data_IF_541753722088
#
_entry.id   IF_541753722088
#
_cell.length_a   1.000
_cell.length_b   1.000
_cell.length_c   1.000
_cell.angle_alpha   90.00
_cell.angle_beta   90.00
_cell.angle_gamma   90.00
#
_symmetry.space_group_name_H-M   'P 1'
#
loop_
_entity.id
_entity.type
_entity.pdbx_description
1 polymer ?
#
# COMPACT_ATOMS: atom_id res chain seq x y z
N UNK A 1 -1.83 -24.19 29.33
CA UNK A 1 -0.49 -24.18 29.71
C UNK A 1 -0.29 -22.49 29.00
N UNK A 2 0.09 -21.71 29.87
CA UNK A 2 0.25 -20.32 28.68
C UNK A 2 1.74 -20.45 28.03
N UNK A 3 1.58 -19.72 26.82
CA UNK A 3 2.66 -19.52 25.76
C UNK A 3 2.98 -18.13 25.08
N UNK A 4 4.09 -17.52 24.37
CA UNK A 4 4.62 -16.62 24.42
C UNK A 4 4.48 -16.75 22.38
N UNK A 5 4.04 -15.57 21.86
CA UNK A 5 4.18 -15.71 20.54
C UNK A 5 5.21 -14.83 20.07
N UNK A 6 6.23 -15.52 19.31
CA UNK A 6 7.67 -14.96 19.14
C UNK A 6 7.25 -13.73 17.69
N UNK A 7 6.54 -14.12 16.82
CA UNK A 7 6.21 -13.54 15.78
C UNK A 7 5.25 -13.11 15.27
N UNK A 8 4.58 -11.70 14.50
CA UNK A 8 3.23 -11.76 14.23
C UNK A 8 3.45 -12.06 12.87
N UNK A 9 4.14 -12.02 12.01
CA UNK A 9 3.70 -13.32 10.94
C UNK A 9 4.68 -14.61 11.44
N UNK A 10 3.29 -15.74 11.07
CA UNK A 10 3.67 -17.49 11.15
C UNK A 10 3.86 -16.89 12.58
N UNK A 11 3.29 -16.99 13.21
CA UNK A 11 2.96 -16.76 14.70
C UNK A 11 2.88 -18.77 15.04
N UNK A 12 4.32 -18.59 15.79
CA UNK A 12 5.04 -19.74 16.71
C UNK A 12 4.43 -19.70 18.08
N UNK A 13 3.55 -20.75 18.12
CA UNK A 13 3.30 -20.71 19.79
C UNK A 13 4.47 -22.01 20.49
N UNK A 14 4.79 -21.02 21.47
CA UNK A 14 5.88 -21.81 22.11
C UNK A 14 4.65 -21.97 23.63
N UNK A 15 5.04 -23.48 23.47
CA UNK A 15 4.49 -24.19 24.93
C UNK A 15 5.04 -24.91 25.58
N UNK A 16 5.14 -24.99 26.86
CA UNK A 16 6.29 -25.49 28.02
C UNK A 16 5.18 -26.97 28.25
N UNK A 17 5.29 -27.90 27.51
CA UNK A 17 4.19 -28.97 27.73
C UNK A 17 4.07 -30.08 26.94
N UNK A 18 3.26 -31.05 26.90
CA UNK A 18 3.76 -32.09 25.92
C UNK A 18 2.83 -32.01 24.85
N UNK A 19 3.08 -31.79 23.55
CA UNK A 19 2.46 -31.59 22.39
C UNK A 19 1.69 -33.06 22.01
N UNK A 20 0.77 -32.85 20.82
CA UNK A 20 0.61 -34.02 20.14
C UNK A 20 0.05 -33.47 18.49
N UNK A 21 0.53 -34.76 17.84
CA UNK A 21 -0.10 -34.23 16.18
C UNK A 21 -1.35 -34.39 15.77
N UNK A 22 -2.13 -34.16 15.63
CA UNK A 22 -2.92 -33.64 14.73
C UNK A 22 -3.33 -34.98 13.37
N UNK A 23 -3.53 -35.98 13.09
CA UNK A 23 -3.44 -36.98 12.23
C UNK A 23 -4.24 -36.33 11.22
N UNK A 24 -5.62 -36.09 11.23
CA UNK A 24 -6.21 -35.23 10.16
C UNK A 24 -6.07 -34.57 9.57
N UNK A 25 -5.70 -34.48 8.00
CA UNK A 25 -5.65 -33.13 7.18
C UNK A 25 -6.55 -32.27 7.73
N UNK A 26 -6.29 -31.35 7.85
CA UNK A 26 -6.65 -30.01 7.65
C UNK A 26 -6.83 -29.50 5.96
N UNK A 27 -8.09 -29.70 5.66
CA UNK A 27 -8.27 -29.09 4.04
C UNK A 27 -8.17 -27.45 4.33
N UNK A 28 -7.15 -26.70 4.07
CA UNK A 28 -7.23 -25.80 4.10
C UNK A 28 -7.09 -24.65 2.47
N UNK A 29 -8.08 -24.39 2.33
CA UNK A 29 -8.35 -23.50 0.55
C UNK A 29 -8.15 -22.17 1.47
N UNK A 30 -6.72 -21.70 0.76
CA UNK A 30 -6.55 -20.39 0.96
C UNK A 30 -6.95 -19.40 0.25
N UNK A 31 -7.12 -19.24 -0.81
CA UNK A 31 -7.73 -18.44 -1.60
C UNK A 31 -8.59 -18.73 -2.72
N UNK A 32 -9.59 -18.29 -3.19
CA UNK A 32 -11.06 -19.22 -3.91
C UNK A 32 -10.66 -17.89 -5.28
N UNK A 33 -10.06 -16.95 -5.13
CA UNK A 33 -10.02 -16.10 -6.05
C UNK A 33 -9.09 -15.25 -6.02
N UNK A 34 -8.80 -14.70 -7.45
CA UNK A 34 -7.29 -13.96 -7.09
C UNK A 34 -6.79 -12.61 -6.99
N UNK A 35 -7.97 -11.87 -6.74
CA UNK A 35 -8.45 -11.26 -5.57
C UNK A 35 -7.83 -10.89 -4.00
N UNK A 36 -8.69 -11.95 -3.46
CA UNK A 36 -8.52 -12.11 -2.72
C UNK A 36 -6.23 -12.46 -2.23
N UNK A 37 -6.24 -13.59 -3.40
CA UNK A 37 -4.65 -13.78 -2.94
C UNK A 37 -3.81 -12.70 -3.25
N UNK A 38 -4.04 -11.68 -4.03
CA UNK A 38 -3.33 -10.27 -3.97
C UNK A 38 -3.51 -9.30 -2.74
N UNK A 39 -4.91 -9.57 -2.08
CA UNK A 39 -5.26 -8.74 -1.05
C UNK A 39 -3.79 -9.16 0.20
N UNK A 40 -3.98 -11.06 0.09
CA UNK A 40 -3.21 -11.62 1.34
C UNK A 40 -1.85 -11.39 1.39
N UNK A 41 -1.15 -11.15 -0.35
CA UNK A 41 -0.32 -10.84 -0.53
C UNK A 41 0.37 -9.30 0.06
N UNK A 42 -0.47 -8.86 -0.31
CA UNK A 42 -0.03 -7.43 0.38
C UNK A 42 -0.18 -7.02 1.82
N UNK A 43 -1.12 -7.88 1.92
CA UNK A 43 -0.85 -7.85 3.65
C UNK A 43 0.09 -8.42 4.20
N UNK A 44 0.48 -9.39 3.80
CA UNK A 44 1.38 -9.92 4.48
C UNK A 44 2.83 -10.08 4.22
N UNK A 45 3.02 -9.53 2.99
CA UNK A 45 4.33 -8.56 2.97
C UNK A 45 4.42 -7.26 3.39
N UNK A 46 3.55 -6.95 3.81
CA UNK A 46 3.22 -5.45 4.48
C UNK A 46 3.72 -5.88 6.11
N UNK A 47 3.33 -6.87 6.29
CA UNK A 47 3.69 -7.61 8.10
C UNK A 47 5.13 -7.97 7.94
N UNK A 48 5.38 -8.85 7.15
CA UNK A 48 7.06 -9.45 6.48
C UNK A 48 7.97 -8.14 7.05
N UNK A 49 7.99 -7.26 6.07
CA UNK A 49 8.75 -5.98 5.41
C UNK A 49 8.98 -5.14 6.53
N UNK A 50 7.55 -4.83 8.13
CA UNK A 50 8.13 -4.10 9.07
C UNK A 50 8.34 -5.38 10.19
N UNK A 51 8.42 -6.59 10.31
CA UNK A 51 9.12 -7.46 10.84
C UNK A 51 10.94 -7.36 10.33
N UNK A 52 10.95 -7.53 9.23
CA UNK A 52 12.44 -7.26 8.83
C UNK A 52 13.18 -6.08 9.29
N UNK A 53 12.40 -4.95 9.12
CA UNK A 53 12.60 -3.66 9.81
C UNK A 53 12.70 -3.65 11.21
N UNK A 54 12.09 -4.16 11.86
CA UNK A 54 12.25 -3.75 13.68
C UNK A 54 13.31 -5.26 13.64
N UNK A 55 13.36 -5.99 13.39
CA UNK A 55 15.42 -6.72 13.19
C UNK A 55 16.34 -6.39 12.72
N UNK A 56 16.12 -5.33 12.32
CA UNK A 56 17.38 -4.25 11.62
C UNK A 56 17.62 -4.89 10.33
N UNK A 57 16.63 -5.50 9.72
CA UNK A 57 17.50 -6.14 8.33
C UNK A 57 17.65 -5.04 7.09
N UNK A 58 18.90 -5.21 6.79
CA UNK A 58 18.99 -3.85 5.29
C UNK A 58 19.24 -4.88 4.43
N UNK A 59 18.53 -4.34 3.27
CA UNK A 59 18.51 -4.52 2.38
C UNK A 59 19.88 -4.63 1.34
N UNK A 60 20.44 -5.29 0.70
CA UNK A 60 21.58 -5.14 0.07
C UNK A 60 21.45 -6.07 -1.16
N UNK A 61 22.54 -5.37 -2.56
CA UNK A 61 22.37 -5.70 -3.73
C UNK A 61 22.13 -7.21 -4.03
N UNK A 62 22.06 -8.17 -3.34
CA UNK A 62 21.86 -10.13 -3.08
C UNK A 62 20.26 -10.12 -2.87
N UNK A 63 19.79 -9.14 -2.20
CA UNK A 63 18.17 -9.06 -1.71
C UNK A 63 17.41 -9.37 -2.95
N UNK A 64 17.78 -7.93 -3.67
CA UNK A 64 17.07 -8.32 -4.61
C UNK A 64 17.05 -9.19 -5.83
N UNK A 65 18.58 -9.92 -6.07
CA UNK A 65 17.79 -11.43 -6.23
C UNK A 65 17.19 -12.60 -5.96
N UNK A 66 16.66 -12.51 -5.00
CA UNK A 66 15.61 -13.18 -4.34
C UNK A 66 14.34 -13.74 -5.06
N UNK A 67 13.28 -12.28 -5.94
CA UNK A 67 12.63 -12.31 -6.50
C UNK A 67 12.56 -13.44 -7.71
N UNK A 68 13.91 -12.88 -8.18
CA UNK A 68 13.99 -13.61 -9.87
C UNK A 68 14.06 -15.18 -9.46
N UNK A 69 15.00 -15.51 -8.25
CA UNK A 69 15.47 -16.56 -7.57
C UNK A 69 14.28 -17.70 -7.03
N UNK A 70 13.07 -16.76 -6.53
CA UNK A 70 11.56 -17.23 -6.02
C UNK A 70 11.08 -18.04 -7.47
N UNK A 71 10.79 -16.92 -8.35
CA UNK A 71 10.63 -17.70 -9.68
C UNK A 71 11.11 -18.54 -10.17
N UNK A 72 12.09 -18.61 -10.36
CA UNK A 72 12.85 -20.07 -10.76
C UNK A 72 12.84 -21.21 -10.06
N UNK A 73 12.42 -20.93 -8.31
CA UNK A 73 12.75 -22.46 -7.77
C UNK A 73 10.88 -22.77 -7.70
N UNK A 74 10.44 -21.93 -7.60
CA UNK A 74 8.92 -22.54 -7.92
C UNK A 74 8.18 -23.12 -9.36
N UNK A 75 8.87 -22.29 -9.97
CA UNK A 75 8.37 -22.91 -11.46
C UNK A 75 9.47 -24.25 -11.99
N UNK A 76 10.60 -23.56 -12.00
CA UNK A 76 12.07 -25.20 -12.32
C UNK A 76 11.93 -26.45 -11.46
N UNK A 77 12.08 -25.45 -10.14
CA UNK A 77 12.76 -26.83 -9.01
C UNK A 77 11.67 -27.22 -8.10
N UNK A 78 10.56 -26.83 -8.25
CA UNK A 78 9.34 -27.21 -7.32
C UNK A 78 8.31 -28.06 -8.95
N UNK A 79 9.47 -27.91 -10.00
CA UNK A 79 8.24 -28.60 -10.88
C UNK A 79 6.91 -27.79 -11.30
N UNK A 80 6.64 -26.85 -11.01
CA UNK A 80 5.27 -25.59 -11.30
C UNK A 80 4.96 -25.32 -12.76
N UNK A 81 5.66 -25.72 -13.27
CA UNK A 81 5.63 -26.09 -15.18
C UNK A 81 4.74 -27.12 -15.59
N UNK A 82 4.81 -28.60 -14.55
CA UNK A 82 3.82 -29.56 -14.63
C UNK A 82 2.54 -29.24 -13.87
N UNK A 83 2.15 -28.18 -13.63
CA UNK A 83 0.75 -27.61 -13.07
C UNK A 83 0.35 -26.80 -14.35
N UNK A 84 1.17 -26.49 -15.10
CA UNK A 84 0.82 -25.77 -16.67
C UNK A 84 0.81 -24.52 -16.26
N UNK A 85 -0.58 -23.65 -16.74
CA UNK A 85 -0.93 -21.96 -16.41
C UNK A 85 -0.82 -21.73 -15.28
N UNK A 86 -1.49 -22.82 -14.32
CA UNK A 86 -1.65 -22.39 -12.58
C UNK A 86 -0.27 -21.98 -11.92
N UNK A 87 0.24 -23.38 -12.18
CA UNK A 87 1.96 -23.18 -11.47
C UNK A 87 2.45 -21.93 -12.17
N UNK A 88 2.50 -21.51 -13.44
CA UNK A 88 3.06 -20.63 -13.64
C UNK A 88 2.48 -18.91 -13.07
N UNK A 89 1.18 -19.03 -13.06
CA UNK A 89 0.35 -17.72 -11.93
C UNK A 89 0.97 -18.22 -10.88
N UNK A 90 1.22 -18.62 -10.25
CA UNK A 90 1.63 -19.21 -8.67
C UNK A 90 3.14 -18.82 -8.02
N UNK A 91 3.94 -19.03 -9.51
CA UNK A 91 5.42 -18.69 -9.59
C UNK A 91 5.12 -17.39 -9.70
N UNK A 92 4.53 -16.60 -10.21
CA UNK A 92 4.81 -15.30 -10.76
C UNK A 92 3.93 -14.31 -9.63
N UNK A 93 3.23 -15.13 -9.17
CA UNK A 93 2.38 -14.40 -7.61
C UNK A 93 3.52 -14.38 -6.11
N UNK A 94 4.03 -15.40 -6.26
CA UNK A 94 5.44 -15.20 -4.83
C UNK A 94 6.39 -14.86 -5.17
N UNK A 95 6.66 -14.93 -6.58
CA UNK A 95 7.72 -13.99 -7.04
C UNK A 95 7.65 -12.67 -6.31
N UNK A 96 6.15 -12.14 -6.93
CA UNK A 96 5.74 -10.82 -6.30
C UNK A 96 5.59 -10.62 -4.97
N UNK A 97 5.23 -11.44 -4.21
CA UNK A 97 5.34 -11.55 -2.79
C UNK A 97 6.50 -10.90 -2.30
N UNK A 98 7.40 -11.74 -2.92
CA UNK A 98 9.33 -11.37 -2.79
C UNK A 98 9.39 -10.19 -2.76
N UNK A 99 9.28 -9.31 -3.92
CA UNK A 99 9.59 -8.36 -4.29
C UNK A 99 8.99 -7.46 -3.96
N UNK A 100 7.54 -7.37 -2.86
CA UNK A 100 6.95 -6.37 -2.30
C UNK A 100 7.67 -6.18 -1.35
N UNK A 101 7.75 -7.73 -0.45
CA UNK A 101 8.32 -7.54 1.17
C UNK A 101 9.76 -6.98 1.03
N UNK A 102 10.26 -6.56 -0.44
CA UNK A 102 11.94 -6.20 -0.23
C UNK A 102 11.45 -4.41 -0.60
N UNK A 103 10.51 -4.13 -1.52
CA UNK A 103 10.48 -2.92 -1.85
C UNK A 103 9.80 -2.27 -0.95
N UNK A 104 8.72 -2.82 0.34
CA UNK A 104 8.35 -2.24 1.35
C UNK A 104 9.32 -2.04 2.36
N UNK A 105 10.17 -2.88 2.93
CA UNK A 105 11.68 -2.19 3.59
C UNK A 105 12.45 -1.68 3.15
N UNK A 106 12.68 -1.73 2.04
CA UNK A 106 13.35 -0.59 1.62
C UNK A 106 12.70 0.84 1.07
N UNK A 107 11.39 1.11 1.41
CA UNK A 107 10.56 2.15 1.37
C UNK A 107 10.46 2.81 3.09
N UNK A 108 10.20 1.70 3.81
CA UNK A 108 10.61 1.86 5.15
C UNK A 108 12.13 2.57 5.62
N UNK A 109 12.98 1.59 5.19
CA UNK A 109 14.72 2.14 5.72
C UNK A 109 14.28 3.67 5.29
N UNK A 110 14.21 3.72 3.79
CA UNK A 110 14.03 5.36 2.97
C UNK A 110 13.28 6.12 3.60
N UNK A 111 12.29 6.20 4.19
CA UNK A 111 11.21 6.77 5.04
C UNK A 111 11.14 7.21 6.37
N UNK A 112 12.08 5.90 7.03
CA UNK A 112 13.07 6.47 8.49
C UNK A 112 14.14 7.25 8.24
N UNK A 113 14.91 6.91 7.18
CA UNK A 113 15.84 8.00 6.79
C UNK A 113 15.15 9.08 6.91
N UNK A 114 14.43 9.57 5.85
CA UNK A 114 13.50 10.31 5.59
C UNK A 114 13.10 11.06 7.12
N UNK A 115 12.19 10.24 7.53
CA UNK A 115 11.30 10.49 8.85
C UNK A 115 12.27 10.86 10.28
N UNK A 116 13.34 10.15 10.15
CA UNK A 116 14.72 10.77 11.11
C UNK A 116 15.17 12.53 10.82
N UNK A 117 15.28 12.52 9.70
CA UNK A 117 15.42 14.13 8.84
C UNK A 117 14.26 15.21 8.96
N UNK A 118 12.88 14.22 8.72
CA UNK A 118 11.68 14.99 8.66
C UNK A 118 11.23 15.75 9.89
N UNK A 119 11.19 14.41 11.27
CA UNK A 119 10.63 14.59 12.51
C UNK A 119 11.57 15.65 12.86
N UNK A 120 12.51 16.79 12.48
CA UNK A 120 13.13 17.91 12.81
C UNK A 120 11.92 18.93 12.18
N UNK A 121 11.37 18.76 10.86
CA UNK A 121 10.08 19.06 10.12
C UNK A 121 8.87 18.57 10.17
N UNK A 122 8.18 19.39 11.28
CA UNK A 122 6.76 18.64 11.46
C UNK A 122 6.67 19.99 10.03
N UNK A 123 6.08 19.38 8.91
CA UNK A 123 5.37 20.16 7.95
C UNK A 123 4.06 20.62 7.94
N UNK A 124 3.74 22.07 8.85
CA UNK A 124 2.61 22.61 8.70
C UNK A 124 1.91 22.32 7.39
N UNK A 125 0.88 21.45 7.24
CA UNK A 125 -0.38 21.84 5.99
C UNK A 125 -0.76 22.88 5.80
N UNK A 126 -0.51 23.57 4.34
CA UNK A 126 -0.23 25.20 4.49
C UNK A 126 -2.00 25.10 4.05
N UNK A 127 -2.92 26.03 5.24
CA UNK A 127 -4.27 26.05 4.85
C UNK A 127 -4.42 27.47 4.00
N UNK A 128 -3.24 28.24 3.29
CA UNK A 128 -3.53 28.82 2.38
C UNK A 128 -4.08 28.30 0.45
N UNK A 129 -4.04 27.13 0.80
CA UNK A 129 -4.67 26.41 -0.71
C UNK A 129 -6.47 26.81 -0.59
N UNK A 130 -6.69 26.47 0.11
CA UNK A 130 -8.11 26.64 0.54
C UNK A 130 -8.67 27.98 0.83
N UNK A 131 -8.13 29.02 1.27
CA UNK A 131 -8.19 29.92 1.22
C UNK A 131 -7.97 30.79 -0.17
N UNK A 132 -6.79 30.25 -0.90
CA UNK A 132 -6.94 31.12 -2.47
C UNK A 132 -7.86 30.60 -3.43
N UNK A 133 -8.88 29.25 -2.94
CA UNK A 133 -9.77 28.53 -4.04
C UNK A 133 -11.14 29.51 -3.47
N UNK A 134 -11.26 29.68 -2.15
CA UNK A 134 -12.41 30.40 -1.73
C UNK A 134 -12.44 31.45 -2.12
N UNK A 135 -11.23 32.81 -2.31
CA UNK A 135 -11.11 33.94 -3.03
C UNK A 135 -11.23 34.11 -4.15
N UNK A 136 -10.86 33.01 -4.96
CA UNK A 136 -11.25 32.89 -6.57
C UNK A 136 -12.84 32.54 -6.74
N UNK A 137 -13.82 31.97 -6.19
CA UNK A 137 -14.86 31.64 -5.99
C UNK A 137 -16.14 32.82 -5.31
N UNK A 138 -15.37 33.66 -4.80
CA UNK A 138 -15.75 34.76 -4.27
C UNK A 138 -15.69 36.04 -5.05
N UNK A 139 -15.08 36.21 -5.84
CA UNK A 139 -14.45 37.34 -7.07
C UNK A 139 -14.95 36.97 -8.39
N UNK A 140 -15.37 35.30 -8.70
CA UNK A 140 -16.51 35.01 -9.67
C UNK A 140 -17.70 35.28 -9.43
N UNK A 141 -18.45 35.00 -8.34
CA UNK A 141 -19.67 35.73 -7.94
C UNK A 141 -19.68 37.30 -7.66
N UNK A 142 -18.97 37.76 -7.66
CA UNK A 142 -19.03 38.87 -7.50
C UNK A 142 -18.98 39.59 -9.29
N UNK A 143 -18.29 38.96 -9.90
CA UNK A 143 -17.95 39.83 -11.31
C UNK A 143 -19.56 39.42 -12.12
N UNK A 144 -19.42 38.25 -11.62
CA UNK A 144 -21.45 37.41 -12.29
C UNK A 144 -22.51 38.45 -11.52
N UNK A 145 -22.14 38.87 -10.62
CA UNK A 145 -23.13 39.66 -10.05
C UNK A 145 -23.08 41.20 -10.73
N UNK A 146 -22.08 41.21 -11.09
CA UNK A 146 -22.15 42.94 -11.27
C UNK A 146 -22.67 42.87 -13.37
N UNK A 147 -22.59 41.98 -14.02
CA UNK A 147 -22.91 41.36 -15.30
C UNK A 147 -24.08 41.74 -14.86
N UNK A 148 -24.73 40.99 -14.33
CA UNK A 148 -26.22 40.77 -13.79
C UNK A 148 -27.00 42.24 -13.56
N UNK A 149 -26.43 43.18 -12.90
CA UNK A 149 -26.61 44.41 -12.37
C UNK A 149 -26.33 45.10 -13.98
N UNK A 150 -25.23 44.81 -14.18
CA UNK A 150 -25.41 45.79 -15.82
C UNK A 150 -26.31 45.68 -16.79
N UNK A 151 -26.52 44.46 -17.11
CA UNK A 151 -27.31 43.94 -18.27
C UNK A 151 -29.14 44.62 -17.39
N UNK A 152 -29.22 44.99 -16.52
CA UNK A 152 -30.52 45.70 -15.60
C UNK A 152 -30.32 46.90 -15.66
N UNK A 153 -29.29 47.76 -15.83
CA UNK A 153 -29.23 49.04 -15.94
C UNK A 153 -29.07 49.82 -17.42
N UNK A 154 -28.72 48.56 -18.56
CA UNK A 154 -28.86 49.29 -19.87
C UNK A 154 -30.50 49.38 -20.04
N UNK A 155 -31.35 48.35 -19.23
CA UNK A 155 -32.92 48.40 -19.85
C UNK A 155 -33.44 49.66 -19.26
N UNK A 156 -32.90 50.36 -18.39
CA UNK A 156 -33.26 51.92 -18.03
C UNK A 156 -33.25 53.42 -18.86
N UNK A 157 -31.95 53.49 -19.77
CA UNK A 157 -31.13 54.16 -20.35
C UNK A 157 -31.83 53.84 -21.78
N UNK A 158 -32.34 52.86 -22.29
CA UNK A 158 -33.63 53.15 -23.80
C UNK A 158 -34.36 54.41 -23.36
N UNK A 159 -35.09 54.67 -22.26
CA UNK A 159 -36.26 55.55 -22.15
C UNK A 159 -35.64 57.31 -22.18
N UNK A 160 -35.22 57.71 -22.45
CA UNK A 160 -34.57 59.36 -22.60
C UNK A 160 -33.85 59.62 -24.33
N UNK A 161 -34.63 59.79 -25.05
CA UNK A 161 -34.04 60.06 -26.14
C UNK A 161 -34.96 61.39 -26.55
N UNK A 162 -34.60 62.67 -26.17
CA UNK A 162 -34.59 63.98 -26.50
C UNK A 162 -34.04 64.06 -27.65
#
# INVERSE_FOLDING_TARGET
GGGNWERKVDEIWKIKGKTKTFRSPLLHYSHPALAEFLRSINERSTLNAREFYDEGKRLNLIEWLKPPAKFLQNYFLRLGFLDGTQGFVFAVLMSLHSFLVRGKLYLLWARNGVARVDLGKKKKRSESFWKILFLVWTILIFISYLYFLFQRGLSKWSSWRF
#
